data_IF_324392274052
#
_entry.id   IF_324392274052
#
_cell.length_a   1.000
_cell.length_b   1.000
_cell.length_c   1.000
_cell.angle_alpha   90.00
_cell.angle_beta   90.00
_cell.angle_gamma   90.00
#
_symmetry.space_group_name_H-M   'P 1'
#
loop_
_entity.id
_entity.type
_entity.pdbx_description
1 polymer ?
#
# COMPACT_ATOMS: atom_id res chain seq x y z
N UNK A 1 12.25 21.57 -1.02
CA UNK A 1 11.42 22.00 -1.96
C UNK A 1 9.81 21.32 -1.50
N UNK A 2 9.37 22.43 -1.04
CA UNK A 2 7.94 22.55 0.04
C UNK A 2 6.84 22.83 -0.68
N UNK A 3 5.57 21.96 -0.81
CA UNK A 3 4.51 22.21 -1.47
C UNK A 3 4.83 22.97 -3.20
N UNK A 4 5.55 21.54 -3.58
CA UNK A 4 5.98 22.00 -5.37
C UNK A 4 6.22 20.67 -5.70
N UNK A 5 6.61 19.94 -6.84
CA UNK A 5 6.42 18.82 -7.44
C UNK A 5 8.00 19.08 -8.70
N UNK A 6 8.77 18.39 -8.28
CA UNK A 6 9.99 18.55 -9.55
C UNK A 6 10.24 16.90 -10.01
N UNK A 7 10.79 17.24 -11.36
CA UNK A 7 11.78 15.69 -12.27
C UNK A 7 12.31 15.67 -11.34
N UNK A 8 12.46 14.04 -11.10
CA UNK A 8 13.47 13.30 -10.28
C UNK A 8 14.38 12.50 -11.03
N UNK A 9 13.69 12.17 -12.31
CA UNK A 9 14.27 11.47 -13.57
C UNK A 9 13.60 11.71 -14.87
N UNK A 10 14.12 11.25 -16.05
CA UNK A 10 13.40 11.45 -17.07
C UNK A 10 11.85 10.54 -16.75
N UNK A 11 10.48 11.17 -16.88
CA UNK A 11 9.42 10.06 -16.65
C UNK A 11 9.05 10.58 -15.27
N UNK A 12 9.56 10.69 -14.44
CA UNK A 12 9.14 10.37 -12.83
C UNK A 12 8.84 12.26 -12.09
N UNK A 13 7.91 12.57 -11.78
CA UNK A 13 7.30 13.75 -10.99
C UNK A 13 7.67 13.56 -9.71
N UNK A 14 8.21 13.60 -9.10
CA UNK A 14 7.91 13.64 -7.09
C UNK A 14 7.87 14.98 -6.97
N UNK A 15 6.45 14.75 -5.71
CA UNK A 15 5.93 16.01 -5.03
C UNK A 15 6.27 16.27 -3.80
N UNK A 16 6.65 17.11 -2.68
CA UNK A 16 6.89 16.77 -1.46
C UNK A 16 5.77 18.11 -0.92
N UNK A 17 4.91 17.94 0.14
CA UNK A 17 4.18 18.74 0.58
C UNK A 17 4.43 19.06 2.06
N UNK A 18 4.17 19.75 3.01
CA UNK A 18 4.12 19.93 4.35
C UNK A 18 3.10 20.29 4.97
N UNK A 19 1.52 19.95 4.58
CA UNK A 19 0.66 20.54 4.82
C UNK A 19 -0.37 19.89 4.27
N UNK A 20 -1.76 19.57 4.78
CA UNK A 20 -2.65 18.76 4.11
C UNK A 20 -3.25 19.24 3.10
N UNK A 21 -3.39 18.52 1.78
CA UNK A 21 -3.94 18.86 0.26
C UNK A 21 -3.03 20.35 -0.36
N UNK A 22 -1.40 20.39 0.33
CA UNK A 22 -0.70 21.46 -0.31
C UNK A 22 -0.36 21.32 -1.90
N UNK A 23 -0.89 19.45 -2.61
CA UNK A 23 -0.55 19.52 -4.32
C UNK A 23 -1.71 19.07 -4.66
N UNK A 24 -2.88 19.77 -4.35
CA UNK A 24 -3.96 19.09 -4.89
C UNK A 24 -4.71 20.13 -5.59
N UNK A 25 -4.17 20.23 -7.18
CA UNK A 25 -5.37 20.72 -8.20
C UNK A 25 -6.66 20.05 -7.44
N UNK A 26 -7.62 21.51 -7.87
CA UNK A 26 -8.45 22.03 -7.04
C UNK A 26 -9.36 20.68 -8.08
N UNK A 27 -9.95 19.14 -7.40
CA UNK A 27 -11.10 18.61 -7.80
C UNK A 27 -10.46 16.47 -8.23
N UNK A 28 -9.93 17.00 -6.83
CA UNK A 28 -9.97 15.29 -6.81
C UNK A 28 -11.32 14.44 -7.00
N UNK A 29 -10.80 13.86 -8.17
CA UNK A 29 -12.01 13.08 -8.71
C UNK A 29 -11.66 11.49 -7.54
N UNK A 30 -12.52 11.63 -6.54
CA UNK A 30 -12.25 10.69 -5.24
C UNK A 30 -13.03 9.11 -5.95
N UNK A 31 -12.08 8.29 -6.68
CA UNK A 31 -12.88 7.34 -7.09
C UNK A 31 -14.34 6.46 -6.52
N UNK A 32 -15.30 6.52 -6.91
CA UNK A 32 -16.66 6.16 -6.18
C UNK A 32 -16.01 4.91 -5.35
N UNK A 33 -16.69 4.99 -4.11
CA UNK A 33 -16.65 3.95 -3.50
C UNK A 33 -17.33 2.88 -4.11
N UNK A 34 -16.53 1.47 -3.69
CA UNK A 34 -17.19 0.68 -4.17
C UNK A 34 -18.59 0.09 -3.88
N UNK A 35 -19.79 -0.17 -4.54
CA UNK A 35 -21.35 0.10 -4.08
C UNK A 35 -21.45 -1.25 -3.49
N UNK A 36 -20.21 -2.21 -3.38
CA UNK A 36 -20.06 -3.14 -2.30
C UNK A 36 -19.50 -3.10 -0.98
N UNK A 37 -20.42 -2.98 0.40
CA UNK A 37 -19.80 -2.49 1.82
C UNK A 37 -18.48 -3.69 1.89
N UNK A 38 -16.82 -3.25 1.80
CA UNK A 38 -16.22 -3.75 2.30
C UNK A 38 -15.86 -3.87 3.35
N UNK A 39 -15.76 -5.22 3.76
CA UNK A 39 -15.64 -5.39 5.11
C UNK A 39 -14.28 -4.79 5.99
N UNK A 40 -14.26 -4.17 7.07
CA UNK A 40 -12.85 -3.76 7.23
C UNK A 40 -11.99 -4.79 7.73
N UNK A 41 -10.92 -4.27 6.99
CA UNK A 41 -9.29 -5.13 7.22
C UNK A 41 -8.26 -3.92 7.97
N UNK A 42 -7.18 -5.28 8.50
CA UNK A 42 -6.00 -4.39 9.10
C UNK A 42 -5.10 -4.22 7.66
N UNK A 43 -4.81 -3.20 7.63
CA UNK A 43 -3.54 -3.00 6.54
C UNK A 43 -2.08 -2.59 7.49
N UNK A 44 -1.05 -2.88 7.00
CA UNK A 44 0.27 -2.24 7.27
C UNK A 44 0.21 -0.65 6.84
N UNK A 45 0.86 0.17 7.52
CA UNK A 45 0.51 1.75 6.91
C UNK A 45 2.38 2.16 7.23
N UNK A 46 2.33 2.97 5.99
CA UNK A 46 3.86 3.39 6.45
C UNK A 46 4.34 3.89 5.44
N UNK A 47 5.79 5.12 5.09
CA UNK A 47 6.06 4.89 3.97
C UNK A 47 7.91 4.91 4.93
N UNK A 48 8.25 3.94 3.72
CA UNK A 48 9.99 3.40 3.75
C UNK A 48 10.94 4.08 3.10
N UNK A 49 12.15 3.95 3.24
CA UNK A 49 13.34 4.66 2.11
C UNK A 49 14.56 4.02 2.82
N UNK A 50 15.02 2.78 1.19
CA UNK A 50 15.96 2.07 1.86
C UNK A 50 15.87 1.28 3.51
N UNK A 51 14.64 0.52 3.13
CA UNK A 51 14.06 -0.36 4.38
C UNK A 51 13.86 0.08 5.54
N UNK A 52 14.15 1.69 5.83
CA UNK A 52 13.49 2.43 7.10
C UNK A 52 12.70 3.56 7.38
N UNK A 53 12.04 3.03 8.20
CA UNK A 53 10.37 3.94 8.28
C UNK A 53 10.71 5.57 8.16
N UNK A 54 10.21 6.51 7.25
CA UNK A 54 10.04 7.56 7.40
C UNK A 54 9.06 8.46 7.96
N UNK A 55 7.97 7.47 8.46
CA UNK A 55 7.05 7.77 9.05
C UNK A 55 6.37 7.12 10.22
N UNK A 56 5.47 6.97 11.18
CA UNK A 56 5.12 6.41 11.82
C UNK A 56 4.31 4.96 11.24
N UNK A 57 4.68 3.82 11.92
CA UNK A 57 4.24 2.74 10.70
C UNK A 57 3.33 1.91 11.60
N UNK A 58 2.58 1.27 11.21
CA UNK A 58 1.57 0.08 11.68
C UNK A 58 0.55 -0.11 11.04
N UNK A 59 -0.55 -0.96 11.83
CA UNK A 59 -1.52 -1.39 11.55
C UNK A 59 -2.33 -0.56 11.40
N UNK A 60 -3.48 -0.25 10.55
CA UNK A 60 -4.74 0.61 10.61
C UNK A 60 -6.08 -0.46 9.69
N UNK A 61 -7.11 0.66 9.94
CA UNK A 61 -8.15 -0.49 9.61
C UNK A 61 -8.60 0.41 7.93
N UNK A 62 -8.61 -0.67 7.62
CA UNK A 62 -8.88 -0.32 5.50
C UNK A 62 -10.53 -0.68 5.55
N UNK A 63 -10.84 -0.02 4.60
CA UNK A 63 -12.30 -0.17 3.76
C UNK A 63 -11.81 -0.24 2.55
N UNK A 64 -10.97 -1.56 2.08
CA UNK A 64 -10.28 -1.28 0.83
C UNK A 64 -9.35 -3.01 0.82
N UNK A 65 -8.41 -2.89 -0.45
CA UNK A 65 -7.22 -3.33 -0.03
C UNK A 65 -5.77 -3.30 0.31
N UNK A 66 -4.99 -3.97 0.76
CA UNK A 66 -3.79 -3.72 1.39
C UNK A 66 -3.18 -2.98 0.31
N UNK A 67 -2.40 -2.50 -0.11
CA UNK A 67 -1.78 -2.06 -1.13
C UNK A 67 -0.42 -1.38 -0.37
N UNK A 68 0.87 -1.68 -1.58
CA UNK A 68 1.81 -1.43 -1.64
C UNK A 68 2.36 -0.77 -3.08
N UNK A 69 3.37 0.34 -2.74
CA UNK A 69 3.96 0.92 -3.89
C UNK A 69 5.23 0.62 -3.67
N UNK A 70 6.55 0.03 -4.39
CA UNK A 70 8.02 0.06 -4.59
C UNK A 70 8.55 0.98 -5.34
N UNK A 71 8.93 1.82 -5.43
CA UNK A 71 9.83 2.60 -6.17
C UNK A 71 11.73 2.15 -6.44
N UNK A 72 12.63 2.04 -7.02
CA UNK A 72 13.60 1.35 -6.91
C UNK A 72 14.20 2.52 -8.27
N UNK A 73 15.33 3.09 -8.28
CA UNK A 73 16.04 4.01 -8.48
C UNK A 73 17.68 4.13 -8.36
N UNK A 74 18.07 4.79 -9.71
CA UNK A 74 19.58 4.78 -9.09
C UNK A 74 19.41 5.97 -9.15
N UNK A 75 20.54 6.38 -7.84
CA UNK A 75 21.00 7.98 -7.88
C UNK A 75 22.36 8.39 -7.82
N UNK A 76 23.20 8.96 -8.55
CA UNK A 76 24.47 8.71 -8.46
C UNK A 76 25.18 7.67 -8.50
N UNK A 77 24.53 6.49 -9.11
CA UNK A 77 25.24 4.95 -9.07
C UNK A 77 24.82 4.40 -7.76
N UNK A 78 24.08 4.76 -7.06
CA UNK A 78 23.47 3.89 -6.14
C UNK A 78 22.05 3.49 -6.00
N UNK A 79 21.55 2.55 -5.55
CA UNK A 79 20.33 2.04 -5.82
C UNK A 79 19.32 1.97 -4.65
N UNK A 80 18.50 3.60 -4.90
CA UNK A 80 17.48 4.08 -3.89
C UNK A 80 16.00 2.84 -3.56
N UNK A 81 15.89 2.94 -2.80
CA UNK A 81 14.52 2.07 -2.72
C UNK A 81 13.29 2.38 -1.59
N UNK A 82 12.12 3.30 -2.43
CA UNK A 82 11.22 4.19 -1.87
C UNK A 82 10.05 3.46 -2.07
N UNK A 83 9.29 2.70 -0.31
CA UNK A 83 8.16 2.04 -0.58
C UNK A 83 6.61 2.96 0.55
N UNK A 84 6.14 2.59 -0.27
CA UNK A 84 4.50 2.98 0.89
C UNK A 84 3.47 1.78 0.58
N UNK A 85 2.88 1.67 1.92
CA UNK A 85 1.92 0.85 2.37
C UNK A 85 0.55 1.61 2.55
N UNK A 86 -0.50 1.58 2.39
CA UNK A 86 -1.07 1.99 2.82
C UNK A 86 -2.63 0.93 2.21
N UNK A 87 -3.85 1.83 2.63
CA UNK A 87 -5.27 1.42 2.30
C UNK A 87 -5.34 1.89 0.54
N UNK A 88 -6.03 0.90 -0.32
CA UNK A 88 -6.61 1.79 -1.70
C UNK A 88 -8.00 1.05 -1.93
N UNK A 89 -8.43 1.64 -2.35
CA UNK A 89 -9.95 0.92 -2.94
C UNK A 89 -9.38 -0.60 -4.15
N UNK A 90 -10.46 -1.55 -3.65
CA UNK A 90 -10.56 -2.62 -4.60
C UNK A 90 -10.64 -1.94 -5.76
N UNK A 91 -11.31 -1.16 -6.18
CA UNK A 91 -11.39 -0.88 -8.05
C UNK A 91 -10.22 -0.14 -8.74
N UNK A 92 -9.05 -0.12 -7.66
CA UNK A 92 -7.85 0.57 -7.71
C UNK A 92 -7.43 -0.37 -8.40
N UNK A 93 -6.41 -1.68 -6.81
CA UNK A 93 -6.20 -2.82 -7.35
C UNK A 93 -6.83 -3.44 -8.23
N UNK A 94 -8.37 -3.64 -8.52
CA UNK A 94 -8.50 -4.64 -9.33
C UNK A 94 -8.49 -4.02 -10.96
N UNK A 95 -8.12 -2.48 -10.90
CA UNK A 95 -7.87 -2.17 -12.20
C UNK A 95 -6.61 -2.09 -13.16
N UNK A 96 -5.71 -2.77 -11.81
CA UNK A 96 -4.58 -2.76 -12.07
C UNK A 96 -4.05 -4.26 -12.01
N UNK A 97 -4.85 -4.88 -12.28
CA UNK A 97 -4.70 -6.81 -12.04
C UNK A 97 -4.08 -6.98 -10.64
N UNK A 98 -3.93 -5.96 -9.39
CA UNK A 98 -3.23 -6.48 -8.40
C UNK A 98 -3.59 -7.20 -7.58
N UNK A 99 -4.82 -7.57 -7.81
CA UNK A 99 -5.55 -8.21 -6.60
C UNK A 99 -4.98 -9.38 -5.61
N UNK A 100 -4.60 -9.72 -5.36
CA UNK A 100 -3.74 -10.47 -4.34
C UNK A 100 -2.49 -10.99 -5.23
N UNK A 101 -2.25 -10.26 -5.53
CA UNK A 101 -0.76 -9.98 -6.70
C UNK A 101 0.41 -9.11 -6.45
N UNK A 102 1.64 -8.85 -6.84
CA UNK A 102 2.40 -7.73 -7.36
C UNK A 102 2.65 -7.85 -8.90
N UNK A 103 2.43 -6.62 -9.27
CA UNK A 103 2.84 -7.09 -10.59
C UNK A 103 3.69 -5.21 -11.07
N UNK A 104 4.48 -5.47 -11.92
CA UNK A 104 5.36 -4.03 -12.54
C UNK A 104 5.11 -3.08 -13.07
N UNK A 105 4.39 -2.34 -12.34
CA UNK A 105 3.50 -0.95 -12.84
C UNK A 105 3.94 -0.08 -14.24
N UNK A 106 5.47 0.17 -14.19
CA UNK A 106 6.27 0.13 -14.75
C UNK A 106 7.96 -0.21 -14.47
N UNK A 107 9.04 0.39 -15.06
CA UNK A 107 10.10 -0.23 -15.16
C UNK A 107 10.36 0.39 -14.40
N UNK A 108 11.30 -0.12 -12.95
CA UNK A 108 11.49 0.69 -11.48
C UNK A 108 10.39 0.21 -10.38
N UNK A 109 9.48 0.33 -10.73
CA UNK A 109 8.09 0.51 -9.78
C UNK A 109 6.90 -1.06 -9.72
N UNK A 110 7.20 -1.50 -8.19
CA UNK A 110 6.49 -2.34 -8.05
C UNK A 110 5.03 -2.05 -7.76
N UNK A 111 3.93 -2.49 -7.97
CA UNK A 111 2.76 -2.46 -6.97
C UNK A 111 2.32 -4.07 -6.31
N UNK A 112 1.43 -3.98 -5.25
CA UNK A 112 1.09 -5.11 -4.47
C UNK A 112 -0.17 -4.78 -4.04
N UNK A 113 -1.28 -5.43 -4.36
CA UNK A 113 -2.55 -5.30 -3.60
C UNK A 113 -2.90 -6.89 -2.68
N UNK A 114 -3.49 -7.03 -1.64
CA UNK A 114 -4.67 -7.95 -1.14
C UNK A 114 -5.45 -7.80 -0.26
N UNK A 115 -6.17 -8.72 -0.07
CA UNK A 115 -7.96 -8.51 0.66
C UNK A 115 -8.19 -9.25 1.96
N UNK A 116 -6.60 -9.75 2.77
CA UNK A 116 -7.01 -10.14 3.89
C UNK A 116 -6.16 -9.54 4.73
N UNK A 117 -6.10 -10.03 6.28
CA UNK A 117 -6.24 -9.20 7.83
C UNK A 117 -4.32 -9.35 7.26
N UNK A 118 -3.33 -8.50 7.38
CA UNK A 118 -2.13 -8.25 7.65
C UNK A 118 -1.32 -8.86 6.23
N UNK A 119 -1.78 -8.80 5.07
CA UNK A 119 -1.27 -9.69 3.89
C UNK A 119 -0.44 -9.10 3.37
N UNK A 120 -0.15 -8.12 3.56
CA UNK A 120 1.18 -7.48 3.09
C UNK A 120 2.25 -6.07 4.15
N UNK A 121 3.47 -6.05 3.94
CA UNK A 121 3.98 -5.73 4.79
C UNK A 121 5.36 -5.46 4.67
N UNK A 122 6.93 -4.84 4.75
CA UNK A 122 7.96 -4.45 4.57
C UNK A 122 8.05 -6.30 4.51
N UNK A 123 7.90 -7.05 4.93
CA UNK A 123 8.52 -8.38 4.45
C UNK A 123 7.39 -9.62 4.67
N UNK A 124 6.04 -8.95 4.16
CA UNK A 124 5.35 -9.58 3.43
C UNK A 124 4.83 -9.29 1.84
N UNK A 125 4.69 -10.13 1.27
CA UNK A 125 3.65 -9.84 -0.18
C UNK A 125 2.71 -10.64 -0.15
N UNK A 126 1.73 -10.78 -0.89
CA UNK A 126 0.45 -11.09 -1.46
C UNK A 126 1.59 -12.44 -2.06
N UNK A 127 1.14 -13.59 -2.26
CA UNK A 127 0.87 -14.67 -2.97
C UNK A 127 2.30 -15.85 -2.46
N UNK A 128 2.60 -15.34 -1.02
CA UNK A 128 3.84 -16.36 -0.48
C UNK A 128 2.52 -17.30 0.62
N UNK A 129 2.78 -18.55 0.27
CA UNK A 129 1.75 -19.41 0.77
C UNK A 129 2.39 -19.91 2.24
N UNK A 130 1.90 -18.92 3.53
CA UNK A 130 2.01 -19.92 4.75
C UNK A 130 2.98 -18.55 5.66
N UNK A 131 2.18 -17.94 6.57
CA UNK A 131 2.72 -17.29 7.50
C UNK A 131 0.92 -17.31 8.48
N UNK A 132 1.57 -17.70 9.59
CA UNK A 132 0.74 -18.71 11.04
C UNK A 132 -0.69 -17.80 10.88
N UNK A 133 -1.87 -18.13 11.11
CA UNK A 133 -3.47 -18.12 11.84
C UNK A 133 -2.83 -16.81 13.32
N UNK A 134 -3.14 -15.57 13.36
CA UNK A 134 -3.02 -15.43 14.43
C UNK A 134 -4.69 -14.94 15.02
N UNK A 135 -5.08 -15.75 16.05
CA UNK A 135 -6.45 -15.45 15.94
C UNK A 135 -6.62 -16.72 16.91
N UNK A 136 -7.97 -16.36 17.28
CA UNK A 136 -8.58 -17.58 18.94
C UNK A 136 -9.52 -17.81 17.97
N UNK A 137 -9.43 -19.27 17.41
CA UNK A 137 -10.37 -20.43 17.14
C UNK A 137 -10.73 -21.20 18.16
N UNK A 138 -12.08 -20.79 18.63
CA UNK A 138 -12.37 -22.08 19.76
C UNK A 138 -14.07 -22.29 18.84
N UNK A 139 -13.78 -23.99 18.69
CA UNK A 139 -14.58 -24.79 17.71
C UNK A 139 -16.14 -24.88 18.38
N UNK A 140 -16.15 -25.19 19.92
CA UNK A 140 -17.66 -25.46 20.72
C UNK A 140 -18.01 -23.77 21.08
N UNK A 141 -17.77 -23.07 20.84
CA UNK A 141 -18.23 -21.57 21.34
C UNK A 141 -18.61 -20.66 19.61
N UNK A 142 -18.35 -21.38 18.51
CA UNK A 142 -18.33 -20.85 17.33
C UNK A 142 -17.69 -19.58 17.34
N UNK A 143 -16.70 -19.43 17.97
CA UNK A 143 -15.49 -18.32 17.53
C UNK A 143 -14.45 -18.51 16.58
N UNK A 144 -14.18 -17.47 15.79
CA UNK A 144 -13.26 -17.93 14.88
C UNK A 144 -13.23 -16.08 14.51
N UNK A 145 -12.38 -15.96 15.05
CA UNK A 145 -11.71 -14.11 14.94
C UNK A 145 -10.22 -14.01 15.20
N UNK A 146 -9.91 -14.23 13.64
CA UNK A 146 -8.63 -14.24 13.49
C UNK A 146 -8.18 -13.66 11.88
N UNK A 147 -7.17 -13.48 11.81
CA UNK A 147 -6.47 -13.18 10.28
C UNK A 147 -5.30 -13.49 10.21
N UNK A 148 -4.81 -13.95 8.62
CA UNK A 148 -3.75 -14.45 8.51
C UNK A 148 -2.27 -13.38 8.02
#
# INVERSE_FOLDING_TARGET
>A
MTNMCSTVEQGLRGCCCNTDACLTPQKIVIPTPSPVPEFPISCWSGVYVNDNALTNVGFQTCNGECASFTLTTQINGVTHKAAIYTCDPTSVCGSMGMINNCVTVETGVQGCCCNTDGCLTPKKKPGNVLWCYVGLYAKNAGVNVGGE
#
